data_IF_990052315370
#
_entry.id   IF_990052315370
#
_cell.length_a   1.000
_cell.length_b   1.000
_cell.length_c   1.000
_cell.angle_alpha   90.00
_cell.angle_beta   90.00
_cell.angle_gamma   90.00
#
_symmetry.space_group_name_H-M   'P 1'
#
loop_
_entity.id
_entity.type
_entity.pdbx_description
1 polymer ?
#
# COMPACT_ATOMS: atom_id res chain seq x y z
N UNK A 1 -11.63 -0.75 -9.16
CA UNK A 1 -9.89 -1.10 -7.34
C UNK A 1 -10.26 0.03 -6.65
N UNK A 2 -10.35 -0.17 -5.24
CA UNK A 2 -10.07 0.76 -4.42
C UNK A 2 -9.08 1.06 -3.66
N UNK A 3 -8.24 1.90 -3.33
CA UNK A 3 -6.92 1.66 -3.11
C UNK A 3 -7.08 2.46 -1.77
N UNK A 4 -6.46 2.01 -0.10
CA UNK A 4 -6.76 2.91 1.09
C UNK A 4 -5.07 3.21 1.70
N UNK A 5 -5.03 4.04 2.23
CA UNK A 5 -3.24 4.19 2.77
C UNK A 5 -4.33 4.00 4.55
N UNK A 6 -3.53 3.54 5.71
CA UNK A 6 -4.38 3.26 6.77
C UNK A 6 -3.51 3.50 7.96
N UNK A 7 -3.70 3.67 8.76
CA UNK A 7 -2.96 3.09 9.86
C UNK A 7 -3.72 1.75 11.14
N UNK A 8 -2.75 0.99 11.53
CA UNK A 8 -3.49 0.27 12.06
C UNK A 8 -2.87 -0.78 11.89
N UNK A 9 -3.20 -2.07 12.92
CA UNK A 9 -2.43 -3.46 12.82
C UNK A 9 -3.15 -4.32 11.73
N UNK A 10 -2.08 -4.83 11.38
CA UNK A 10 -2.14 -5.97 10.07
C UNK A 10 -3.15 -6.67 10.65
N UNK A 11 -2.66 -7.59 11.99
CA UNK A 11 -2.74 -8.53 12.53
C UNK A 11 -4.67 -8.67 13.33
N UNK A 12 -5.06 -7.79 12.95
CA UNK A 12 -6.34 -7.49 13.23
C UNK A 12 -7.47 -7.03 11.89
N UNK A 13 -6.81 -6.94 11.58
CA UNK A 13 -7.23 -6.36 9.85
C UNK A 13 -8.33 -7.35 9.14
N UNK A 14 -9.43 -6.96 8.81
CA UNK A 14 -10.63 -7.81 7.99
C UNK A 14 -10.37 -7.80 6.41
N UNK A 15 -9.84 -8.85 6.35
CA UNK A 15 -9.72 -9.26 4.63
C UNK A 15 -9.63 -10.42 3.73
N UNK A 16 -9.63 -10.92 2.69
CA UNK A 16 -9.87 -11.82 2.29
C UNK A 16 -8.14 -12.44 2.57
N UNK A 17 -6.88 -11.76 2.12
CA UNK A 17 -5.93 -11.76 2.17
C UNK A 17 -4.81 -10.88 3.16
N UNK A 18 -4.02 -11.17 3.61
CA UNK A 18 -2.89 -10.52 4.76
C UNK A 18 -2.10 -10.61 3.68
N UNK A 19 -1.30 -9.27 3.36
CA UNK A 19 0.29 -9.75 3.08
C UNK A 19 1.25 -8.96 4.06
N UNK A 20 2.44 -9.77 4.37
CA UNK A 20 3.17 -9.25 5.50
C UNK A 20 4.56 -9.76 4.97
N UNK A 21 5.48 -8.73 5.48
CA UNK A 21 6.62 -9.00 5.39
C UNK A 21 7.63 -10.24 6.17
N UNK A 22 7.66 -11.70 5.06
CA UNK A 22 8.38 -12.66 6.19
C UNK A 22 9.59 -12.81 5.86
N UNK A 23 10.42 -13.47 7.17
CA UNK A 23 11.59 -13.99 6.74
C UNK A 23 11.89 -15.20 5.87
N UNK A 24 12.60 -15.46 5.08
CA UNK A 24 13.00 -16.58 4.18
C UNK A 24 12.52 -18.21 5.37
N UNK A 25 12.66 -18.24 6.11
CA UNK A 25 11.96 -19.74 7.21
C UNK A 25 10.84 -19.07 7.83
N UNK A 26 10.26 -18.26 7.26
CA UNK A 26 8.50 -18.08 7.53
C UNK A 26 8.50 -18.01 9.43
N UNK A 27 9.45 -17.77 10.00
CA UNK A 27 9.54 -17.55 11.26
C UNK A 27 9.43 -16.05 11.37
N UNK A 28 8.78 -15.54 12.94
CA UNK A 28 8.32 -13.90 13.31
C UNK A 28 9.97 -13.39 13.18
N UNK A 29 10.29 -12.38 12.66
CA UNK A 29 11.49 -11.33 12.76
C UNK A 29 11.24 -10.26 13.25
N UNK A 30 9.99 -9.67 12.85
CA UNK A 30 9.66 -8.32 12.72
C UNK A 30 8.50 -7.99 13.74
N UNK A 31 7.97 -6.94 13.94
CA UNK A 31 6.80 -6.67 15.05
C UNK A 31 5.55 -7.09 14.30
N UNK A 32 5.32 -7.30 12.88
CA UNK A 32 4.07 -7.46 11.96
C UNK A 32 3.94 -8.85 12.45
N UNK A 33 4.93 -9.47 12.14
CA UNK A 33 5.21 -11.00 11.98
C UNK A 33 4.82 -11.61 12.86
N UNK A 34 5.53 -10.77 14.34
CA UNK A 34 5.23 -11.49 15.65
C UNK A 34 3.72 -11.59 15.77
N UNK A 35 3.00 -10.45 15.55
CA UNK A 35 2.08 -10.52 15.98
C UNK A 35 0.66 -11.11 15.21
N UNK A 36 1.04 -11.45 14.03
CA UNK A 36 0.66 -12.71 13.27
C UNK A 36 0.71 -14.07 13.45
N UNK A 37 1.63 -14.46 14.01
CA UNK A 37 2.40 -15.19 14.24
C UNK A 37 1.30 -15.98 15.57
N UNK A 38 1.60 -14.88 16.65
CA UNK A 38 0.84 -14.33 18.32
C UNK A 38 -0.68 -15.18 17.98
N UNK A 39 -1.29 -14.46 16.83
CA UNK A 39 -2.65 -14.25 16.97
C UNK A 39 -3.51 -15.87 16.11
N UNK A 40 -2.44 -15.84 15.01
CA UNK A 40 -2.83 -17.47 14.37
C UNK A 40 -2.90 -18.64 14.83
N UNK A 41 -1.97 -18.52 16.15
CA UNK A 41 -1.50 -19.47 17.20
C UNK A 41 -0.80 -20.79 16.54
N UNK A 42 -1.05 -21.78 17.63
CA UNK A 42 0.15 -23.01 17.00
C UNK A 42 0.12 -23.47 15.48
N UNK A 43 -1.47 -24.03 15.17
CA UNK A 43 -1.21 -24.74 13.44
C UNK A 43 -1.05 -23.49 12.88
N UNK A 44 -0.95 -22.00 13.04
CA UNK A 44 -0.68 -20.89 12.09
C UNK A 44 1.08 -21.32 11.96
N UNK A 45 1.40 -21.69 13.02
CA UNK A 45 2.96 -21.42 13.23
C UNK A 45 3.49 -23.15 12.61
N UNK A 46 2.48 -24.10 13.13
CA UNK A 46 2.87 -25.81 12.59
C UNK A 46 2.73 -25.00 11.05
N UNK A 47 1.89 -24.57 10.35
CA UNK A 47 1.55 -24.32 8.72
C UNK A 47 2.92 -23.91 8.29
N UNK A 48 2.92 -22.92 8.84
CA UNK A 48 4.60 -22.07 8.52
C UNK A 48 5.92 -23.19 8.42
N UNK A 49 6.04 -23.82 9.80
CA UNK A 49 6.97 -24.96 9.28
C UNK A 49 6.80 -25.84 8.24
N UNK A 50 6.06 -25.99 8.20
CA UNK A 50 5.44 -27.32 7.31
C UNK A 50 5.61 -26.91 5.69
N UNK A 51 5.85 -25.70 5.46
CA UNK A 51 5.75 -24.89 4.31
C UNK A 51 7.58 -24.79 4.18
N UNK A 52 8.30 -24.87 5.47
CA UNK A 52 9.41 -24.71 4.98
C UNK A 52 10.35 -23.76 4.73
N UNK A 53 11.39 -23.60 3.35
CA UNK A 53 11.81 -22.03 3.08
C UNK A 53 10.67 -21.60 1.84
N UNK A 54 10.65 -19.93 1.77
CA UNK A 54 10.52 -19.16 0.72
C UNK A 54 11.89 -18.32 0.34
N UNK A 55 11.87 -18.42 -1.06
CA UNK A 55 12.96 -17.68 -1.40
C UNK A 55 12.90 -15.91 -1.75
N UNK A 56 14.08 -15.29 -1.45
CA UNK A 56 13.65 -13.74 -1.24
C UNK A 56 13.47 -13.45 -3.07
N UNK A 57 12.67 -12.41 -2.71
CA UNK A 57 11.82 -11.65 -4.35
C UNK A 57 10.62 -13.28 -4.75
N UNK A 58 10.44 -13.90 -3.23
CA UNK A 58 8.93 -15.01 -3.05
C UNK A 58 7.79 -14.69 -2.45
N UNK A 59 6.66 -14.97 -2.56
CA UNK A 59 5.72 -15.84 -1.43
C UNK A 59 4.90 -16.86 -1.58
N UNK A 60 4.93 -17.15 -0.36
CA UNK A 60 3.73 -18.37 -0.21
C UNK A 60 2.81 -18.06 0.83
N UNK A 61 1.81 -18.72 0.57
CA UNK A 61 0.73 -18.60 1.24
C UNK A 61 -0.01 -19.68 1.87
N UNK A 62 -0.33 -19.55 3.46
CA UNK A 62 -1.04 -20.35 4.51
C UNK A 62 -2.77 -20.18 4.75
N UNK A 63 -3.74 -20.51 4.82
CA UNK A 63 -4.86 -20.51 5.78
C UNK A 63 -4.41 -19.38 7.14
N UNK A 64 -5.61 -18.65 7.13
CA UNK A 64 -5.72 -17.51 8.60
C UNK A 64 -5.94 -18.40 9.64
N UNK A 65 -6.42 -19.66 10.07
CA UNK A 65 -6.20 -19.70 11.26
C UNK A 65 -7.48 -18.99 12.01
N UNK A 66 -6.68 -18.36 13.09
CA UNK A 66 -7.50 -18.10 14.37
C UNK A 66 -7.71 -15.90 13.51
N UNK A 67 -6.55 -15.73 12.44
CA UNK A 67 -7.06 -14.29 12.10
C UNK A 67 -8.28 -14.31 10.81
N UNK A 68 -8.09 -13.14 11.05
CA UNK A 68 -10.16 -12.68 10.59
C UNK A 68 -9.84 -12.67 9.26
N UNK A 69 -8.90 -12.63 8.58
CA UNK A 69 -8.86 -13.60 6.85
C UNK A 69 -8.55 -14.36 6.72
N UNK A 70 -9.09 -14.78 5.98
CA UNK A 70 -9.38 -16.15 4.77
C UNK A 70 -7.88 -17.13 4.76
N UNK A 71 -6.95 -16.13 4.39
CA UNK A 71 -5.13 -16.61 4.09
C UNK A 71 -4.38 -15.27 4.62
N UNK A 72 -2.88 -16.26 4.10
CA UNK A 72 -1.91 -14.88 4.86
C UNK A 72 -1.04 -15.45 3.66
N UNK A 73 -0.52 -14.38 3.33
CA UNK A 73 0.38 -14.77 1.88
C UNK A 73 1.67 -14.11 2.84
N UNK A 74 2.61 -14.84 2.95
CA UNK A 74 4.12 -14.75 3.16
C UNK A 74 4.62 -14.05 2.18
N UNK A 75 5.42 -12.73 2.13
CA UNK A 75 5.74 -12.66 1.23
C UNK A 75 7.40 -11.92 1.72
N UNK A 76 8.81 -12.51 0.85
CA UNK A 76 10.18 -12.35 1.17
C UNK A 76 10.67 -11.37 0.41
N UNK A 77 10.56 -10.57 0.90
CA UNK A 77 11.62 -9.31 0.07
C UNK A 77 13.14 -8.95 0.62
N UNK A 78 13.67 -8.12 -0.05
CA UNK A 78 15.48 -8.51 0.37
C UNK A 78 15.60 -7.67 1.54
N UNK A 79 16.72 -7.47 2.30
CA UNK A 79 17.35 -7.06 2.51
C UNK A 79 17.90 -5.69 2.11
N UNK A 80 18.36 -4.55 2.24
CA UNK A 80 18.36 -3.16 2.05
C UNK A 80 20.21 -3.28 1.86
N UNK A 81 20.78 -3.56 0.86
CA UNK A 81 22.40 -3.38 0.83
C UNK A 81 23.14 -2.07 -0.15
N UNK A 82 22.04 -1.38 -0.27
CA UNK A 82 22.64 -0.18 -0.91
C UNK A 82 21.83 0.43 -2.23
N UNK A 83 20.84 -0.62 -2.95
CA UNK A 83 20.03 -0.36 -3.74
C UNK A 83 20.78 -0.26 -5.04
N UNK A 84 21.92 -1.26 -5.04
CA UNK A 84 22.79 -1.97 -6.29
C UNK A 84 23.12 -2.90 -7.06
N UNK A 85 21.91 -4.14 -5.76
CA UNK A 85 22.20 -5.68 -6.41
C UNK A 85 21.07 -6.35 -6.32
N UNK A 86 20.08 -5.39 -7.19
CA UNK A 86 18.65 -5.57 -7.85
C UNK A 86 17.89 -6.15 -6.67
N UNK A 87 17.96 -5.15 -5.95
CA UNK A 87 16.87 -5.21 -4.69
C UNK A 87 15.84 -4.55 -4.81
N UNK A 88 15.24 -3.97 -5.39
CA UNK A 88 14.00 -3.23 -5.79
C UNK A 88 13.19 -4.04 -6.80
N UNK A 89 14.17 -5.06 -8.07
CA UNK A 89 13.37 -5.80 -8.40
C UNK A 89 12.99 -7.47 -7.83
N UNK A 90 14.10 -7.64 -6.48
CA UNK A 90 13.37 -8.47 -5.49
C UNK A 90 12.32 -8.25 -4.72
N UNK A 91 12.06 -7.00 -4.43
CA UNK A 91 11.19 -6.28 -3.50
C UNK A 91 9.81 -6.47 -4.48
N UNK A 92 9.83 -5.63 -5.39
CA UNK A 92 8.61 -5.93 -6.63
C UNK A 92 8.00 -7.63 -7.19
N UNK A 93 8.98 -8.07 -7.02
CA UNK A 93 8.54 -9.39 -7.55
C UNK A 93 7.80 -10.25 -6.19
N UNK A 94 8.22 -9.94 -5.29
CA UNK A 94 7.17 -10.61 -4.02
C UNK A 94 5.88 -9.89 -3.77
N UNK A 95 6.22 -8.47 -4.39
CA UNK A 95 4.76 -8.12 -4.01
C UNK A 95 4.01 -8.61 -5.54
N UNK A 96 4.81 -8.77 -6.39
CA UNK A 96 3.76 -9.77 -7.74
C UNK A 96 3.44 -11.40 -7.28
N UNK A 97 4.60 -11.45 -6.96
CA UNK A 97 3.98 -13.01 -5.91
C UNK A 97 2.84 -13.05 -5.59
N UNK A 98 3.26 -12.30 -4.40
CA UNK A 98 1.45 -11.99 -3.69
C UNK A 98 0.41 -11.89 -4.43
N UNK A 99 0.40 -10.62 -5.30
CA UNK A 99 -0.78 -10.74 -5.55
C UNK A 99 -1.38 -12.20 -6.93
N UNK A 100 -0.28 -12.39 -7.69
CA UNK A 100 -0.51 -13.70 -8.03
C UNK A 100 -1.18 -14.97 -7.16
N UNK A 101 -0.76 -15.37 -6.13
CA UNK A 101 -1.13 -16.20 -5.04
C UNK A 101 -2.68 -15.73 -4.74
N UNK A 102 -2.68 -14.51 -4.39
CA UNK A 102 -4.29 -13.96 -4.23
C UNK A 102 -5.21 -14.33 -5.61
N UNK A 103 -5.05 -14.00 -6.82
CA UNK A 103 -5.71 -13.96 -7.71
C UNK A 103 -6.05 -15.61 -7.99
N UNK A 104 -5.01 -16.53 -7.77
CA UNK A 104 -5.37 -18.01 -8.02
C UNK A 104 -6.43 -18.69 -6.98
N UNK A 105 -6.74 -17.78 -5.87
CA UNK A 105 -7.56 -17.98 -4.57
C UNK A 105 -8.76 -17.24 -5.00
N UNK A 106 -9.07 -16.23 -6.32
CA UNK A 106 -10.18 -15.33 -6.80
C UNK A 106 -10.52 -14.45 -5.06
N UNK A 107 -9.50 -14.22 -4.27
CA UNK A 107 -9.11 -13.13 -3.71
C UNK A 107 -9.96 -11.90 -4.00
N UNK A 108 -10.57 -10.79 -3.53
CA UNK A 108 -11.25 -9.57 -3.72
C UNK A 108 -10.89 -8.48 -2.67
N UNK A 109 -10.41 -8.49 -1.67
CA UNK A 109 -10.03 -7.61 -0.73
C UNK A 109 -8.42 -8.14 0.13
N UNK A 110 -7.45 -7.35 -0.51
CA UNK A 110 -6.46 -7.74 0.11
C UNK A 110 -5.76 -6.50 1.18
N UNK A 111 -5.07 -6.83 1.89
CA UNK A 111 -4.22 -5.96 2.93
C UNK A 111 -3.08 -5.86 3.40
N UNK A 112 -2.32 -5.36 2.79
CA UNK A 112 -0.45 -5.45 2.54
C UNK A 112 -0.26 -4.31 4.20
N UNK A 113 0.93 -5.12 4.93
CA UNK A 113 2.16 -4.93 5.34
C UNK A 113 3.15 -4.07 4.75
N UNK A 114 3.83 -2.99 4.67
CA UNK A 114 5.31 -2.62 4.03
C UNK A 114 6.44 -3.61 3.94
N UNK A 115 6.24 -4.37 3.18
CA UNK A 115 7.33 -5.12 3.09
C UNK A 115 8.76 -4.61 2.78
N UNK A 116 9.73 -5.22 3.89
CA UNK A 116 11.11 -5.35 3.77
C UNK A 116 11.53 -4.05 4.67
N UNK A 117 10.55 -3.04 5.02
CA UNK A 117 11.00 -1.91 5.91
C UNK A 117 11.62 -1.87 7.37
N UNK A 118 11.28 -3.07 8.09
CA UNK A 118 11.73 -3.02 9.20
C UNK A 118 13.13 -3.64 9.16
N UNK A 119 13.26 -4.77 9.98
CA UNK A 119 14.13 -5.13 10.02
C UNK A 119 15.39 -5.89 8.51
N UNK A 120 14.49 -5.37 7.81
CA UNK A 120 15.42 -5.70 6.62
C UNK A 120 16.17 -4.14 6.13
N UNK A 121 15.34 -3.16 6.71
CA UNK A 121 15.82 -1.61 5.98
C UNK A 121 16.03 -1.11 4.81
N UNK A 122 15.03 -1.58 4.07
CA UNK A 122 14.39 -1.18 3.16
C UNK A 122 13.96 0.28 3.15
N UNK A 123 14.75 1.56 2.27
CA UNK A 123 14.79 2.91 2.26
C UNK A 123 12.27 3.05 2.47
N UNK A 124 12.33 3.35 3.46
CA UNK A 124 10.35 3.56 3.57
C UNK A 124 9.74 4.20 2.13
N UNK A 125 10.57 5.24 2.47
CA UNK A 125 9.94 6.20 0.86
C UNK A 125 10.31 5.52 -0.50
N UNK A 126 11.42 4.33 -0.61
CA UNK A 126 11.60 4.06 -1.78
C UNK A 126 10.57 2.63 -1.59
N UNK A 127 10.54 2.32 -1.10
CA UNK A 127 9.68 1.08 -0.93
C UNK A 127 8.64 1.23 -1.28
N UNK A 128 7.75 2.29 -0.78
CA UNK A 128 6.36 2.81 -1.27
C UNK A 128 6.62 3.40 -2.68
N UNK A 129 7.28 4.10 -3.07
CA UNK A 129 8.05 5.02 -4.54
C UNK A 129 7.65 3.13 -5.37
N UNK A 130 8.08 2.18 -4.87
CA UNK A 130 8.41 0.82 -5.66
C UNK A 130 6.76 0.36 -5.64
N UNK A 131 6.05 0.27 -4.54
CA UNK A 131 4.92 -0.81 -4.17
C UNK A 131 3.91 0.05 -4.73
N UNK A 132 3.97 0.91 -4.50
CA UNK A 132 2.78 1.96 -4.62
C UNK A 132 1.78 1.50 -6.42
N UNK A 133 2.78 1.89 -7.80
CA UNK A 133 2.56 1.94 -8.82
C UNK A 133 2.42 0.41 -9.17
N UNK A 134 2.76 -0.35 -8.70
CA UNK A 134 2.82 -1.76 -8.71
C UNK A 134 1.35 -2.37 -8.20
N UNK A 135 1.16 -1.96 -7.24
CA UNK A 135 -0.20 -2.19 -6.48
C UNK A 135 -1.59 -1.69 -7.35
N UNK A 136 -1.05 -0.46 -7.51
CA UNK A 136 -2.34 0.19 -8.42
C UNK A 136 -2.44 -0.09 -9.83
N UNK A 137 -1.64 -0.72 -10.50
CA UNK A 137 -1.64 -1.49 -11.90
C UNK A 137 -1.72 -2.62 -12.40
N UNK A 138 -0.69 -3.77 -11.46
CA UNK A 138 -1.18 -5.11 -11.56
C UNK A 138 -2.54 -5.44 -10.36
N UNK A 139 -2.80 -4.55 -9.54
CA UNK A 139 -3.86 -4.94 -8.60
C UNK A 139 -5.08 -4.40 -8.84
N UNK A 140 -5.37 -3.89 -10.15
CA UNK A 140 -6.34 -3.39 -10.93
C UNK A 140 -7.64 -4.24 -10.68
N UNK A 141 -7.00 -5.82 -11.01
CA UNK A 141 -8.19 -7.09 -10.67
C UNK A 141 -8.68 -7.08 -9.70
N UNK A 142 -8.26 -7.23 -7.81
CA UNK A 142 -9.38 -6.52 -7.00
C UNK A 142 -10.11 -5.47 -6.58
N UNK A 143 -11.53 -5.50 -5.87
CA UNK A 143 -12.42 -4.35 -5.59
C UNK A 143 -11.51 -3.91 -4.55
N UNK A 144 -10.62 -4.52 -3.86
CA UNK A 144 -9.68 -3.57 -2.68
C UNK A 144 -8.89 -3.84 -2.12
N UNK A 145 -7.45 -3.14 -1.44
CA UNK A 145 -6.27 -3.31 -1.57
C UNK A 145 -6.10 -2.35 0.09
N UNK A 146 -5.64 -2.19 0.82
CA UNK A 146 -5.57 -1.75 1.79
C UNK A 146 -4.23 -1.99 2.47
N UNK A 147 -3.10 -0.59 2.07
CA UNK A 147 -2.02 -0.49 2.74
C UNK A 147 -2.10 -0.23 4.28
N UNK A 148 -1.53 -1.02 5.25
CA UNK A 148 -1.99 -0.67 6.80
C UNK A 148 -0.97 -0.20 7.18
N UNK A 149 -0.71 0.20 7.45
CA UNK A 149 0.43 1.00 7.80
C UNK A 149 0.44 1.35 9.95
N UNK A 150 1.84 1.04 10.29
CA UNK A 150 2.07 0.86 11.65
C UNK A 150 2.66 2.00 12.41
N UNK A 151 2.90 3.25 11.40
CA UNK A 151 3.21 4.28 11.68
C UNK A 151 2.92 5.54 10.83
N UNK A 152 2.86 6.71 11.31
CA UNK A 152 2.26 8.03 10.63
C UNK A 152 3.50 8.10 9.36
N UNK A 153 4.47 7.93 10.12
CA UNK A 153 5.32 8.13 8.34
C UNK A 153 5.62 6.63 7.79
N UNK A 154 5.29 6.05 8.19
CA UNK A 154 5.02 4.90 6.77
C UNK A 154 3.47 4.85 5.99
N UNK A 155 2.53 5.81 6.76
CA UNK A 155 1.03 6.24 5.91
C UNK A 155 1.70 7.57 5.25
N UNK A 156 2.10 8.44 5.66
CA UNK A 156 2.40 9.69 4.89
C UNK A 156 3.08 9.24 3.53
N UNK A 157 4.41 7.99 3.67
CA UNK A 157 5.13 7.74 2.47
C UNK A 157 4.44 7.27 1.75
N UNK A 158 3.23 6.30 2.15
CA UNK A 158 2.36 5.17 1.01
C UNK A 158 1.45 6.50 0.43
N UNK A 159 1.33 7.07 1.09
CA UNK A 159 0.16 8.07 0.88
C UNK A 159 0.89 9.02 -0.31
N UNK A 160 2.22 10.12 0.17
CA UNK A 160 2.80 10.29 -0.90
C UNK A 160 2.93 9.80 -2.36
N UNK A 161 3.07 8.49 -2.18
CA UNK A 161 3.79 7.75 -3.36
C UNK A 161 2.35 7.77 -3.76
N UNK A 162 1.31 7.40 -3.66
CA UNK A 162 -0.34 7.45 -4.34
C UNK A 162 -0.23 7.83 -5.14
N UNK A 163 -0.27 9.79 -4.26
CA UNK A 163 -1.13 10.75 -5.08
C UNK A 163 0.31 11.15 -6.28
N UNK A 164 1.29 11.03 -5.81
CA UNK A 164 2.55 11.03 -6.72
C UNK A 164 2.11 10.25 -8.18
N UNK A 165 1.77 9.06 -8.37
CA UNK A 165 1.47 8.21 -8.98
C UNK A 165 0.05 8.49 -9.67
N UNK A 166 -0.68 9.01 -9.44
CA UNK A 166 -2.10 9.81 -9.13
C UNK A 166 -1.66 10.97 -10.51
N UNK A 167 -1.08 11.98 -9.73
CA UNK A 167 -0.63 13.21 -10.46
C UNK A 167 0.09 12.92 -11.74
N UNK A 168 0.86 11.85 -12.14
CA UNK A 168 1.64 11.53 -13.02
C UNK A 168 0.73 11.25 -14.24
N UNK A 169 -0.01 10.23 -13.67
CA UNK A 169 -0.60 9.51 -15.13
C UNK A 169 -1.86 10.65 -15.18
N UNK A 170 -2.40 11.51 -14.57
CA UNK A 170 -3.28 12.59 -14.49
C UNK A 170 -2.49 13.62 -15.97
N UNK A 171 -1.00 13.68 -15.84
CA UNK A 171 -0.31 14.53 -16.36
C UNK A 171 -0.24 13.61 -17.95
N UNK A 172 -0.72 12.49 -17.97
CA UNK A 172 -0.30 12.15 -19.09
C UNK A 172 -1.36 11.55 -20.07
N UNK A 173 -2.59 11.92 -19.25
CA UNK A 173 -4.06 11.64 -19.82
C UNK A 173 -4.46 12.56 -20.61
N UNK A 174 -5.27 12.50 -21.60
CA UNK A 174 -5.88 13.53 -22.35
C UNK A 174 -7.27 14.23 -22.37
N UNK A 175 -7.37 15.53 -22.50
CA UNK A 175 -8.87 16.23 -22.45
C UNK A 175 -10.18 15.26 -21.64
N UNK A 176 -11.09 14.73 -21.86
CA UNK A 176 -12.09 14.00 -21.07
C UNK A 176 -11.68 13.08 -19.86
N UNK A 177 -10.56 12.40 -20.21
CA UNK A 177 -10.04 11.58 -19.14
C UNK A 177 -9.39 11.93 -18.36
N UNK A 178 -8.70 13.24 -18.17
CA UNK A 178 -8.01 13.98 -17.44
C UNK A 178 -9.13 14.25 -16.51
N UNK A 179 -10.25 14.60 -17.21
CA UNK A 179 -11.40 15.36 -16.37
C UNK A 179 -12.23 14.35 -15.64
N UNK A 180 -12.39 12.88 -15.88
CA UNK A 180 -12.90 12.04 -15.55
C UNK A 180 -11.81 11.48 -14.56
N UNK A 181 -10.86 11.36 -14.64
CA UNK A 181 -9.41 10.99 -13.44
C UNK A 181 -9.46 12.39 -12.27
N UNK A 182 -9.75 13.66 -12.17
CA UNK A 182 -10.11 14.63 -11.85
C UNK A 182 -11.10 14.37 -10.92
N UNK A 183 -12.34 13.58 -11.03
CA UNK A 183 -13.57 13.90 -10.56
C UNK A 183 -13.25 12.45 -9.51
N UNK A 184 -12.78 11.57 -9.96
CA UNK A 184 -12.19 10.11 -9.14
C UNK A 184 -11.48 10.28 -8.01
N UNK A 185 -10.54 11.43 -8.35
CA UNK A 185 -9.18 11.29 -7.42
C UNK A 185 -9.28 11.87 -6.38
N UNK A 186 -10.38 12.71 -6.20
CA UNK A 186 -10.90 13.25 -4.98
C UNK A 186 -11.55 12.31 -3.91
N UNK A 187 -12.41 11.44 -4.28
CA UNK A 187 -12.78 10.66 -3.47
C UNK A 187 -12.00 9.96 -3.19
N UNK A 188 -10.59 9.43 -3.87
CA UNK A 188 -9.49 8.58 -3.81
C UNK A 188 -8.72 8.83 -2.66
N UNK A 189 -8.22 9.89 -2.90
CA UNK A 189 -7.53 10.75 -1.93
C UNK A 189 -8.14 10.83 -0.47
N UNK A 190 -9.30 11.07 -0.72
CA UNK A 190 -9.96 11.52 0.73
C UNK A 190 -10.15 10.16 1.67
N UNK A 191 -10.45 8.84 0.36
CA UNK A 191 -10.60 7.35 1.44
C UNK A 191 -8.64 7.05 1.70
N UNK A 192 -7.57 7.67 0.92
CA UNK A 192 -6.29 7.44 1.46
C UNK A 192 -6.40 7.64 2.75
N UNK A 193 -6.52 7.86 3.28
CA UNK A 193 -6.86 9.11 4.78
C UNK A 193 -7.68 8.82 5.72
N UNK A 194 -9.13 8.26 5.29
CA UNK A 194 -10.06 8.06 6.17
C UNK A 194 -9.92 6.42 6.73
N UNK A 195 -10.33 6.78 8.26
CA UNK A 195 -10.85 5.36 8.84
C UNK A 195 -12.21 4.92 8.46
N UNK A 196 -12.57 3.62 7.98
CA UNK A 196 -14.22 3.20 7.93
C UNK A 196 -15.75 3.96 7.70
N UNK A 197 -15.57 5.11 7.63
CA UNK A 197 -16.89 5.50 7.34
C UNK A 197 -16.58 6.61 6.20
N UNK A 198 -17.59 6.34 5.16
CA UNK A 198 -17.68 6.90 4.09
C UNK A 198 -18.00 8.48 4.35
N UNK A 199 -17.03 8.92 3.20
CA UNK A 199 -16.88 10.95 3.44
C UNK A 199 -18.42 11.50 3.13
N UNK A 200 -18.88 12.28 4.33
CA UNK A 200 -19.73 13.66 3.49
C UNK A 200 -19.75 13.74 2.66
N UNK A 201 -20.98 13.88 1.77
CA UNK A 201 -20.99 14.26 -0.42
C UNK A 201 -20.47 15.48 -0.23
N UNK A 202 -20.77 16.63 1.03
CA UNK A 202 -20.36 17.82 1.01
C UNK A 202 -18.99 17.84 1.04
N UNK A 203 -18.62 17.52 2.22
CA UNK A 203 -16.90 17.21 2.40
C UNK A 203 -16.38 16.77 1.23
N UNK A 204 -16.93 16.22 0.83
CA UNK A 204 -16.27 15.72 -0.19
C UNK A 204 -15.96 16.02 -1.64
N UNK A 205 -16.98 17.47 -2.06
CA UNK A 205 -16.51 18.13 -2.74
C UNK A 205 -16.39 19.38 -2.79
N UNK A 206 -15.78 19.71 -1.56
CA UNK A 206 -15.30 20.96 -0.94
C UNK A 206 -13.59 19.88 -0.92
N UNK A 207 -13.34 18.76 -0.35
CA UNK A 207 -12.00 18.63 -0.67
C UNK A 207 -11.63 18.24 -2.03
N UNK A 208 -12.38 18.04 -3.49
CA UNK A 208 -12.31 18.21 -4.72
C UNK A 208 -12.03 19.07 -5.05
N UNK A 209 -12.51 20.68 -4.67
CA UNK A 209 -12.62 21.88 -5.42
C UNK A 209 -10.66 22.65 -4.66
N UNK A 210 -10.72 21.63 -3.57
CA UNK A 210 -9.34 22.00 -3.01
C UNK A 210 -7.91 21.77 -3.91
N UNK A 211 -8.38 20.10 -4.19
CA UNK A 211 -7.28 19.24 -5.37
C UNK A 211 -7.55 20.10 -6.59
N UNK A 212 -8.55 20.32 -7.30
CA UNK A 212 -8.78 21.24 -8.91
C UNK A 212 -7.52 22.19 -8.58
N UNK A 213 -8.09 23.20 -7.64
CA UNK A 213 -6.93 24.20 -7.40
C UNK A 213 -5.45 24.01 -7.66
N UNK A 214 -4.68 22.74 -6.90
CA UNK A 214 -3.59 22.58 -7.02
C UNK A 214 -3.43 21.93 -8.60
N UNK A 215 -3.96 21.23 -9.12
CA UNK A 215 -3.95 20.38 -10.00
C UNK A 215 -3.69 21.08 -11.56
N UNK A 216 -5.60 22.23 -11.38
CA UNK A 216 -5.30 22.81 -12.86
C UNK A 216 -4.31 23.91 -13.01
N UNK A 217 -3.40 24.44 -12.30
CA UNK A 217 -2.10 25.32 -12.71
C UNK A 217 -1.13 23.98 -13.10
N UNK A 218 -1.47 23.25 -12.32
CA UNK A 218 -0.15 22.13 -12.82
C UNK A 218 -0.47 21.15 -13.91
N UNK A 219 -1.65 21.00 -14.83
CA UNK A 219 -2.22 20.48 -15.87
C UNK A 219 -1.86 21.49 -16.82
N UNK A 220 -1.97 22.85 -16.70
CA UNK A 220 -1.46 23.94 -17.66
C UNK A 220 -0.07 24.16 -18.28
N UNK A 221 0.77 23.39 -17.35
CA UNK A 221 2.52 23.15 -17.60
C UNK A 221 2.81 22.97 -19.21
N UNK A 222 3.25 23.27 -20.02
CA UNK A 222 3.63 22.92 -21.39
C UNK A 222 4.66 21.45 -20.91
N UNK A 223 5.24 21.78 -20.44
CA UNK A 223 6.37 20.64 -19.97
C UNK A 223 6.18 20.14 -18.20
N UNK A 224 6.25 19.16 -17.99
CA UNK A 224 6.08 19.03 -16.44
C UNK A 224 7.19 17.91 -15.74
N UNK A 225 8.31 19.06 -15.46
CA UNK A 225 9.30 18.31 -14.54
C UNK A 225 8.95 17.35 -13.71
N UNK A 226 9.57 16.22 -13.17
CA UNK A 226 9.46 15.40 -11.98
C UNK A 226 9.35 16.10 -10.90
N UNK A 227 9.84 17.66 -10.52
CA UNK A 227 10.09 19.00 -9.68
C UNK A 227 8.29 19.57 -9.54
N UNK A 228 7.84 19.93 -10.41
CA UNK A 228 6.58 20.25 -10.75
C UNK A 228 5.45 19.01 -10.03
N UNK A 229 5.74 18.06 -10.44
CA UNK A 229 5.31 16.73 -10.22
C UNK A 229 5.30 16.45 -8.40
N UNK A 230 6.46 16.83 -8.15
CA UNK A 230 6.60 17.10 -6.29
C UNK A 230 6.11 18.25 -5.57
N UNK A 231 6.22 19.26 -6.03
CA UNK A 231 5.39 20.22 -5.58
C UNK A 231 4.03 20.63 -5.52
N UNK A 232 3.39 19.70 -6.46
CA UNK A 232 2.05 19.64 -7.01
C UNK A 232 1.46 18.62 -5.47
N UNK A 233 2.43 17.03 -5.34
CA UNK A 233 1.98 16.36 -4.25
C UNK A 233 2.20 16.80 -2.99
N UNK A 234 3.32 17.90 -2.09
CA UNK A 234 3.85 18.25 -1.36
C UNK A 234 2.52 19.17 -0.74
N UNK A 235 1.50 20.14 -2.06
CA UNK A 235 0.52 20.71 -1.93
C UNK A 235 -0.53 20.17 -1.41
N UNK A 236 -0.82 18.78 -2.38
CA UNK A 236 -1.76 18.31 -1.80
C UNK A 236 -1.41 17.01 -0.38
N UNK A 237 -0.88 16.67 -0.61
CA UNK A 237 -0.18 16.30 1.06
C UNK A 237 -0.77 17.21 2.12
N UNK A 238 -0.31 18.52 1.61
CA UNK A 238 -0.60 19.98 2.71
C UNK A 238 -2.19 20.35 3.46
N UNK A 239 -2.79 19.30 2.56
CA UNK A 239 -4.41 19.69 2.64
C UNK A 239 -5.58 18.80 4.07
N UNK A 240 -3.96 17.29 4.06
CA UNK A 240 -4.20 16.54 4.68
C UNK A 240 -3.23 16.53 5.60
N UNK A 241 -3.10 17.38 7.05
CA UNK A 241 -2.23 17.33 7.59
C UNK A 241 -2.78 16.10 8.36
N UNK A 242 -1.46 15.22 9.00
CA UNK A 242 -1.78 14.59 9.86
C UNK A 242 -2.67 13.96 10.98
N UNK A 243 -3.84 13.20 10.79
CA UNK A 243 -4.76 13.27 11.92
C UNK A 243 -3.96 13.33 13.49
N UNK A 244 -3.68 14.26 14.19
CA UNK A 244 -3.28 14.55 15.68
C UNK A 244 -3.90 13.60 16.59
N UNK A 245 -3.34 12.63 16.59
CA UNK A 245 -3.52 11.77 18.05
C UNK A 245 -3.88 12.50 18.78
N UNK A 246 -5.29 12.53 18.66
CA UNK A 246 -6.08 13.77 20.49
C UNK A 246 -6.45 12.45 21.28
N UNK A 247 -5.15 12.25 21.64
CA UNK A 247 -5.12 10.97 23.26
C UNK A 247 -6.57 10.46 23.47
N UNK A 248 -6.07 9.23 23.79
CA UNK A 248 -6.83 8.06 24.80
C UNK A 248 -5.67 7.76 25.21
#
# INVERSE_FOLDING_TARGET
>A
MQFRVLLGDLSEWKADGLVYSASSTLLPTNSVSSKIHQKGGLSFSASCRTLGMCHVGSAVMTKGYKLKASFIIHAVGPYWVGGKRGEEGELLSAYKKALHLADEKHLKHLAFASLSTEEKRYPLQRAAAAAVPLLLTEGAGFDRIDMVCTSPEEQEAYTKAAVFFWLRHLGEAAGNEQAAMMEEAGPALALLQSCDDAPDPIALSEEVKKIEAIVHPFLKLRKRSLVDIEQAASKIMALYPESRTEGV
#
